data_IF_771580471382
#
_entry.id   IF_771580471382
#
_cell.length_a   1.000
_cell.length_b   1.000
_cell.length_c   1.000
_cell.angle_alpha   90.00
_cell.angle_beta   90.00
_cell.angle_gamma   90.00
#
_symmetry.space_group_name_H-M   'P 1'
#
loop_
_entity.id
_entity.type
_entity.pdbx_description
1 polymer ?
#
# COMPACT_ATOMS: atom_id res chain seq x y z
N UNK A 1 1.86 12.08 11.39
CA UNK A 1 0.66 11.91 10.35
C UNK A 1 -0.94 11.73 10.43
N UNK A 2 -1.66 12.16 9.49
CA UNK A 2 -2.88 12.34 10.00
C UNK A 2 -3.13 11.60 9.21
N UNK A 3 -4.26 10.56 9.10
CA UNK A 3 -4.82 9.57 8.32
C UNK A 3 -5.89 8.94 8.87
N UNK A 4 -6.97 7.97 7.80
CA UNK A 4 -8.24 7.77 7.85
C UNK A 4 -7.98 5.98 8.23
N UNK A 5 -8.44 5.33 8.66
CA UNK A 5 -8.27 3.89 8.66
C UNK A 5 -9.46 3.15 8.89
N UNK A 6 -10.07 2.38 8.04
CA UNK A 6 -10.89 2.13 7.77
C UNK A 6 -11.06 0.34 8.22
N UNK A 7 -11.04 -0.28 8.96
CA UNK A 7 -11.16 -1.87 9.05
C UNK A 7 -11.95 -2.63 8.25
N UNK A 8 -11.79 -3.27 7.28
CA UNK A 8 -12.68 -4.18 6.51
C UNK A 8 -12.78 -5.45 6.96
N UNK A 9 -13.52 -6.14 6.47
CA UNK A 9 -13.63 -8.10 7.04
C UNK A 9 -12.11 -8.85 6.58
N UNK A 10 -11.66 -8.24 5.76
CA UNK A 10 -10.52 -8.82 5.02
C UNK A 10 -9.25 -8.19 4.70
N UNK A 11 -9.49 -6.96 4.97
CA UNK A 11 -8.06 -6.02 4.99
C UNK A 11 -8.44 -4.86 5.55
N UNK A 12 -7.93 -3.82 5.67
CA UNK A 12 -7.48 -2.40 6.27
C UNK A 12 -6.85 -1.46 5.13
N UNK A 13 -8.35 -0.34 5.11
CA UNK A 13 -8.11 0.35 4.36
C UNK A 13 -7.67 1.93 4.92
N UNK A 14 -6.16 1.94 4.43
CA UNK A 14 -5.11 3.45 5.19
C UNK A 14 -4.90 4.13 4.34
N UNK A 15 -5.79 5.55 4.56
CA UNK A 15 -5.68 6.76 3.31
C UNK A 15 -5.24 8.15 4.74
N UNK A 16 -3.97 8.31 4.05
CA UNK A 16 -3.23 9.53 4.67
C UNK A 16 -3.54 10.87 4.11
N UNK A 17 -3.90 11.64 5.23
CA UNK A 17 -4.87 12.83 4.85
C UNK A 17 -4.14 13.72 4.81
N UNK A 18 -3.16 13.66 4.73
CA UNK A 18 -1.91 14.90 4.28
C UNK A 18 -1.61 14.96 2.40
N UNK A 19 -1.66 16.59 2.69
CA UNK A 19 -1.42 16.69 0.90
C UNK A 19 0.17 15.98 0.52
N UNK A 20 0.92 16.47 1.21
CA UNK A 20 2.38 16.31 0.79
C UNK A 20 2.80 15.13 1.95
N UNK A 21 3.62 13.99 1.18
CA UNK A 21 4.35 12.89 2.31
C UNK A 21 5.89 13.47 1.83
N UNK A 22 6.41 14.63 2.66
CA UNK A 22 7.57 14.75 2.35
C UNK A 22 8.90 13.40 3.06
N UNK A 23 10.17 13.61 3.06
CA UNK A 23 11.03 12.53 3.22
C UNK A 23 11.19 12.32 4.67
N UNK A 24 11.25 13.21 5.56
CA UNK A 24 10.82 13.56 7.21
C UNK A 24 9.50 12.53 7.74
N UNK A 25 8.49 11.64 6.82
CA UNK A 25 6.98 11.05 7.42
C UNK A 25 7.66 9.99 7.01
N UNK A 26 8.94 8.85 6.70
CA UNK A 26 9.56 7.74 6.24
C UNK A 26 8.89 6.99 7.46
N UNK A 27 9.89 7.70 8.62
CA UNK A 27 9.61 6.70 9.99
C UNK A 27 8.20 6.45 10.45
N UNK A 28 7.25 7.69 10.11
CA UNK A 28 5.97 7.79 10.65
C UNK A 28 5.11 6.88 9.46
N UNK A 29 6.06 6.58 8.05
CA UNK A 29 4.96 5.77 7.21
C UNK A 29 5.28 3.85 8.13
N UNK A 30 6.46 4.07 8.38
CA UNK A 30 7.39 2.32 8.62
C UNK A 30 6.23 1.96 10.27
N UNK A 31 6.11 3.23 11.13
CA UNK A 31 5.87 2.97 12.36
C UNK A 31 4.10 2.74 12.30
N UNK A 32 3.31 3.72 11.12
CA UNK A 32 1.64 3.56 10.83
C UNK A 32 1.59 1.70 10.50
N UNK A 33 2.46 1.45 9.03
CA UNK A 33 2.26 0.79 8.35
C UNK A 33 2.21 -1.23 8.48
N UNK A 34 3.72 -1.28 9.21
CA UNK A 34 4.59 -2.44 9.56
C UNK A 34 4.05 -3.27 10.47
N UNK A 35 3.39 -2.67 11.68
CA UNK A 35 2.81 -3.18 12.67
C UNK A 35 1.50 -4.08 12.48
N UNK A 36 0.89 -3.91 10.97
CA UNK A 36 -0.40 -4.67 10.78
C UNK A 36 0.19 -5.91 10.39
N UNK A 37 1.54 -6.63 9.87
CA UNK A 37 2.01 -7.51 9.63
C UNK A 37 2.25 -8.84 10.85
N UNK A 38 1.97 -8.26 12.51
CA UNK A 38 1.48 -8.71 13.35
C UNK A 38 0.17 -8.85 13.87
N UNK A 39 -0.87 -8.18 12.91
CA UNK A 39 -2.09 -8.57 12.78
C UNK A 39 -2.76 -9.86 12.42
N UNK A 40 -3.94 -10.50 12.83
CA UNK A 40 -4.83 -11.62 12.46
C UNK A 40 -4.71 -11.61 10.96
N UNK A 41 -5.49 -9.93 10.33
CA UNK A 41 -5.39 -9.65 8.84
C UNK A 41 -4.96 -8.56 8.46
N UNK A 42 -3.68 -9.03 8.21
CA UNK A 42 -2.55 -7.78 7.92
C UNK A 42 -2.33 -7.41 6.90
N UNK A 43 -3.64 -7.84 5.60
CA UNK A 43 -3.73 -6.88 4.40
C UNK A 43 -3.96 -5.95 4.45
N UNK A 44 -3.33 -4.63 3.71
CA UNK A 44 -3.60 -3.46 3.40
C UNK A 44 -3.58 -2.85 1.81
N UNK A 45 -4.91 -2.21 2.03
CA UNK A 45 -5.26 -1.16 0.38
C UNK A 45 -4.91 0.16 1.00
N UNK A 46 -3.82 0.69 0.35
CA UNK A 46 -3.15 2.06 0.60
C UNK A 46 -3.78 3.36 -0.21
N UNK A 47 -4.57 3.90 0.38
CA UNK A 47 -5.79 5.03 -0.70
C UNK A 47 -4.55 6.17 -0.66
N UNK A 48 -4.03 6.80 -1.67
CA UNK A 48 -3.40 7.85 -1.53
C UNK A 48 -4.23 9.22 -2.24
N UNK A 49 -5.42 9.28 -2.86
CA UNK A 49 -6.34 9.72 -3.03
C UNK A 49 -6.30 11.84 -2.70
N UNK A 50 -5.50 11.69 -1.14
CA UNK A 50 -5.33 12.86 -1.03
C UNK A 50 -3.94 13.84 -1.36
N UNK A 51 -3.06 13.07 -1.53
CA UNK A 51 -1.66 12.56 -1.24
C UNK A 51 -1.55 13.60 -3.02
N UNK A 52 -0.90 14.98 -3.06
CA UNK A 52 -0.53 15.64 -4.29
C UNK A 52 1.26 15.60 -4.60
N UNK A 53 1.99 15.48 -3.35
CA UNK A 53 3.41 15.17 -3.59
C UNK A 53 3.76 14.04 -2.38
N UNK A 54 4.93 13.65 -3.22
CA UNK A 54 5.91 12.68 -2.44
C UNK A 54 7.31 12.64 -2.78
N UNK A 55 7.91 12.76 -1.58
CA UNK A 55 9.51 12.53 -1.91
C UNK A 55 9.59 11.54 -2.25
N UNK A 56 11.07 11.93 -3.23
CA UNK A 56 11.63 10.09 -3.63
C UNK A 56 11.82 9.11 -2.92
N UNK A 57 12.49 9.97 -1.61
CA UNK A 57 12.75 9.26 -0.44
C UNK A 57 11.50 7.86 0.28
N UNK A 58 10.44 9.08 0.51
CA UNK A 58 9.22 8.06 0.66
C UNK A 58 8.26 7.47 -0.44
N UNK A 59 8.62 7.82 -1.00
CA UNK A 59 8.14 6.67 -2.56
C UNK A 59 8.90 5.57 -2.63
N UNK A 60 10.56 5.45 -2.66
CA UNK A 60 11.35 4.02 -1.73
C UNK A 60 10.97 3.69 -1.23
N UNK A 61 10.41 4.27 0.31
CA UNK A 61 10.08 3.58 1.46
C UNK A 61 8.98 3.06 1.47
N UNK A 62 7.68 3.36 0.65
CA UNK A 62 6.51 2.62 0.33
C UNK A 62 6.33 1.47 -0.39
N UNK A 63 7.04 1.74 -1.70
CA UNK A 63 8.20 0.53 -2.41
C UNK A 63 8.79 -0.98 -1.07
N UNK A 64 9.40 -0.46 -0.21
CA UNK A 64 9.90 -1.40 0.07
C UNK A 64 9.41 -2.18 1.20
N UNK A 65 8.37 -0.93 1.70
CA UNK A 65 6.90 -1.67 2.94
C UNK A 65 6.24 -2.34 2.11
N UNK A 66 5.61 -2.33 0.90
CA UNK A 66 5.20 -3.54 -0.49
C UNK A 66 6.23 -4.75 -0.61
N UNK A 67 6.99 -4.70 -0.30
CA UNK A 67 7.96 -5.71 -0.68
C UNK A 67 7.83 -6.56 0.70
N UNK A 68 7.72 -5.74 1.57
CA UNK A 68 8.02 -6.42 2.97
C UNK A 68 7.07 -7.05 3.42
N UNK A 69 5.72 -6.45 2.71
CA UNK A 69 4.27 -7.69 2.63
C UNK A 69 4.10 -8.29 1.88
N UNK A 70 4.66 -8.63 0.84
CA UNK A 70 4.12 -9.58 -0.06
C UNK A 70 6.04 -11.08 -0.15
N UNK A 71 6.81 -10.60 0.86
CA UNK A 71 7.34 -11.59 1.72
C UNK A 71 7.08 -12.49 2.86
N UNK A 72 6.14 -12.37 3.44
CA UNK A 72 5.25 -11.94 4.66
C UNK A 72 4.10 -13.18 4.22
N UNK A 73 3.49 -12.91 2.73
CA UNK A 73 2.33 -13.46 2.14
C UNK A 73 1.76 -11.99 2.72
N UNK A 74 1.45 -11.01 2.53
CA UNK A 74 0.44 -10.37 2.92
C UNK A 74 0.40 -9.52 1.80
N UNK A 75 -1.01 -8.90 1.35
CA UNK A 75 -1.36 -8.23 0.28
C UNK A 75 -0.93 -6.53 0.73
N UNK A 76 -0.45 -5.86 -0.36
CA UNK A 76 -0.43 -4.44 -0.13
C UNK A 76 -0.64 -3.77 -1.67
N UNK A 77 -1.87 -2.91 -1.22
CA UNK A 77 -1.87 -2.49 -3.14
C UNK A 77 -2.76 -0.80 -2.54
N UNK A 78 -1.83 -0.08 -3.54
CA UNK A 78 -1.97 0.89 -3.69
C UNK A 78 -2.79 1.17 -4.65
N UNK A 79 -4.00 2.40 -4.01
CA UNK A 79 -4.71 2.74 -5.03
C UNK A 79 -5.07 4.66 -5.51
N UNK A 80 -5.79 5.00 -6.47
CA UNK A 80 -6.01 6.16 -6.05
C UNK A 80 -4.67 7.64 -6.31
N UNK A 81 -3.67 6.91 -6.95
CA UNK A 81 -2.76 7.74 -7.09
C UNK A 81 -3.37 9.14 -7.52
N UNK A 82 -3.03 9.91 -7.69
CA UNK A 82 -3.27 11.70 -8.36
C UNK A 82 -2.05 11.67 -9.43
N UNK A 83 -1.88 12.21 -10.28
CA UNK A 83 -1.16 12.35 -12.12
C UNK A 83 0.07 12.77 -11.11
N UNK A 84 0.23 13.71 -10.52
CA UNK A 84 1.29 14.30 -10.11
C UNK A 84 2.14 13.18 -9.25
N UNK A 85 1.53 12.66 -8.69
CA UNK A 85 2.15 11.21 -7.72
C UNK A 85 2.85 9.96 -8.80
N UNK A 86 1.81 9.94 -9.26
CA UNK A 86 2.01 8.96 -10.47
C UNK A 86 3.16 9.42 -11.44
N UNK A 87 3.34 10.40 -12.02
CA UNK A 87 4.47 10.72 -12.89
C UNK A 87 5.80 10.77 -12.27
N UNK A 88 5.78 11.05 -10.77
CA UNK A 88 6.59 11.07 -9.83
C UNK A 88 7.51 9.58 -9.58
N UNK A 89 6.94 8.81 -9.37
CA UNK A 89 6.89 7.30 -9.75
C UNK A 89 7.43 6.73 -10.51
N UNK A 90 6.58 7.21 -12.19
CA UNK A 90 7.01 6.82 -13.00
C UNK A 90 8.51 6.88 -13.37
N UNK A 91 9.09 8.34 -13.43
CA UNK A 91 9.97 9.14 -13.52
C UNK A 91 11.50 8.61 -12.06
N UNK A 92 10.88 8.08 -11.28
CA UNK A 92 11.83 7.37 -10.69
C UNK A 92 12.22 5.81 -10.82
N UNK A 93 11.30 5.20 -11.29
CA UNK A 93 11.43 4.06 -11.79
C UNK A 93 10.67 3.17 -10.85
N UNK A 94 10.19 3.92 -10.02
CA UNK A 94 9.40 2.90 -8.37
C UNK A 94 7.85 2.16 -8.64
N UNK A 95 7.38 3.01 -9.70
CA UNK A 95 5.74 2.89 -9.95
C UNK A 95 5.69 1.00 -11.16
N UNK A 96 6.96 0.32 -11.31
CA UNK A 96 7.18 -0.73 -11.71
C UNK A 96 7.15 -1.76 -10.65
N UNK A 97 7.69 -1.30 -9.34
CA UNK A 97 8.06 -2.05 -8.02
C UNK A 97 6.71 -2.18 -7.14
N UNK A 98 5.45 -1.36 -7.87
CA UNK A 98 4.44 -1.20 -7.00
C UNK A 98 3.07 -2.23 -7.28
N UNK A 99 2.06 -2.43 -6.36
CA UNK A 99 0.85 -3.15 -6.95
C UNK A 99 -0.13 -1.72 -6.84
N UNK A 100 -0.44 -1.31 -7.74
CA UNK A 100 -1.09 -0.33 -7.74
C UNK A 100 -2.38 -0.71 -8.62
N UNK A 101 -3.64 0.24 -8.34
CA UNK A 101 -4.86 0.20 -9.19
C UNK A 101 -5.16 1.84 -9.50
N UNK A 102 -5.84 1.65 -10.36
CA UNK A 102 -6.99 3.11 -10.67
C UNK A 102 -7.80 3.71 -9.66
N UNK A 103 -8.54 2.12 -8.54
CA UNK A 103 -9.38 2.67 -7.83
C UNK A 103 -9.17 1.87 -6.77
N UNK A 104 -10.05 2.26 -5.37
CA UNK A 104 -9.85 1.06 -4.18
C UNK A 104 -11.08 0.29 -4.37
N UNK A 105 -12.31 -0.10 -5.43
CA UNK A 105 -12.84 -1.22 -5.54
C UNK A 105 -12.30 -2.09 -6.39
N UNK A 106 -10.99 -1.42 -7.06
CA UNK A 106 -10.01 -2.92 -7.95
C UNK A 106 -9.16 -3.07 -6.99
N UNK A 107 -8.30 -2.56 -5.92
CA UNK A 107 -7.56 -3.18 -4.97
C UNK A 107 -8.32 -3.96 -4.18
N UNK A 108 -9.41 -3.50 -3.51
CA UNK A 108 -10.27 -4.78 -2.81
C UNK A 108 -10.72 -6.28 -3.46
N UNK A 109 -10.38 -6.12 -4.56
CA UNK A 109 -10.71 -7.44 -6.03
C UNK A 109 -9.21 -7.85 -5.73
N UNK A 110 -8.37 -6.97 -6.10
CA UNK A 110 -6.90 -7.28 -6.05
C UNK A 110 -6.04 -8.49 -4.57
N UNK A 111 -6.89 -7.86 -3.41
CA UNK A 111 -6.63 -8.48 -2.15
C UNK A 111 -7.12 -9.80 -2.10
N UNK A 112 -8.46 -9.86 -2.66
CA UNK A 112 -9.54 -11.20 -2.31
C UNK A 112 -8.92 -11.97 -3.56
N UNK A 113 -8.32 -11.90 -4.71
CA UNK A 113 -7.47 -13.00 -5.72
C UNK A 113 -6.42 -13.38 -4.90
N UNK A 114 -5.53 -12.58 -4.42
CA UNK A 114 -4.52 -12.74 -3.92
C UNK A 114 -4.66 -13.90 -3.05
N UNK A 115 -5.63 -13.68 -1.94
CA UNK A 115 -5.96 -14.59 -0.72
C UNK A 115 -6.81 -15.80 -1.63
N UNK A 116 -7.26 -16.03 -2.20
CA UNK A 116 -7.52 -17.12 -2.96
C UNK A 116 -6.56 -17.78 -3.43
N UNK A 117 -5.60 -17.38 -4.38
CA UNK A 117 -4.29 -17.87 -4.52
C UNK A 117 -3.59 -18.43 -3.71
N UNK A 118 -3.11 -18.03 -2.37
CA UNK A 118 -2.35 -18.21 -1.60
C UNK A 118 -3.31 -19.56 -0.57
N UNK A 119 -4.89 -20.24 -0.72
CA UNK A 119 -5.43 -20.78 -0.34
C UNK A 119 -5.07 -22.30 -1.83
N UNK A 120 -5.20 -21.98 -2.13
CA UNK A 120 -5.02 -22.67 -3.37
C UNK A 120 -3.67 -23.49 -3.47
N UNK A 121 -2.35 -22.36 -3.32
CA UNK A 121 -1.35 -22.66 -3.27
C UNK A 121 -1.13 -23.61 -1.79
N UNK A 122 -1.49 -23.34 -1.11
CA UNK A 122 -1.51 -24.26 0.20
C UNK A 122 -1.84 -25.26 0.25
N UNK A 123 -2.84 -25.43 -0.24
CA UNK A 123 -3.64 -26.82 -0.30
C UNK A 123 -2.60 -27.52 -1.04
N UNK A 124 -2.15 -27.44 -2.36
CA UNK A 124 -1.25 -28.15 -2.87
C UNK A 124 -0.50 -28.82 -1.92
N UNK A 125 0.24 -28.43 -0.74
CA UNK A 125 1.52 -28.62 0.09
C UNK A 125 0.87 -29.82 0.71
#
# INVERSE_FOLDING_TARGET
MNVKIDTKEKFTVITPQEQQLPANMTDELKDLLLPYLQKDIPHIVFNMNVVQNVDELTGETIALIQQQFYEQNCSFVICNLQDSVQKLLTEKELLDLMNITPTESEAWDIVQMEEVEREILGNEE
#
